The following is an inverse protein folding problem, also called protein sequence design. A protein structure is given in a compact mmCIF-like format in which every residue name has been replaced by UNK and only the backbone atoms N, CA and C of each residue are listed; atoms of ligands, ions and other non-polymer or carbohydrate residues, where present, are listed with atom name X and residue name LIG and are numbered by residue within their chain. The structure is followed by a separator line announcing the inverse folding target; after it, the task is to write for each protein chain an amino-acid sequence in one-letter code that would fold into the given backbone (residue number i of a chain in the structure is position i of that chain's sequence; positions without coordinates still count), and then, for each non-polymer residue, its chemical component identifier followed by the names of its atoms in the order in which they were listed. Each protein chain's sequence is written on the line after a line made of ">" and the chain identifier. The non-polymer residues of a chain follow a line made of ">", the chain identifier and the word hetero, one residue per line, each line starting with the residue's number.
data_IF_220226663093
#
_entry.id   IF_220226663093
#
_cell.length_a   1.000
_cell.length_b   1.000
_cell.length_c   1.000
_cell.angle_alpha   90.00
_cell.angle_beta   90.00
_cell.angle_gamma   90.00
#
_symmetry.space_group_name_H-M   'P 1'
#
loop_
_entity.id
_entity.type
_entity.pdbx_description
1 polymer ?
#
# COMPACT_ATOMS: atom_id res chain seq x y z
N UNK A 1 -42.48 -8.90 -16.18
CA UNK A 1 -42.93 -9.41 -17.62
C UNK A 1 -43.57 -7.91 -17.94
N UNK A 2 -44.01 -7.93 -19.41
CA UNK A 2 -43.81 -6.25 -19.93
C UNK A 2 -45.77 -6.40 -19.56
N UNK A 3 -46.15 -5.05 -19.16
CA UNK A 3 -47.20 -4.20 -19.82
C UNK A 3 -46.94 -3.24 -20.68
N UNK A 4 -47.40 -3.97 -21.80
CA UNK A 4 -47.49 -3.21 -22.83
C UNK A 4 -48.42 -1.59 -22.52
N UNK A 5 -47.27 -0.79 -22.79
CA UNK A 5 -48.48 0.49 -23.37
C UNK A 5 -49.25 0.30 -24.57
N UNK A 6 -50.41 0.68 -24.53
CA UNK A 6 -50.85 1.10 -25.90
C UNK A 6 -52.19 2.24 -25.23
N UNK A 7 -51.85 3.08 -26.33
CA UNK A 7 -52.87 3.89 -26.95
C UNK A 7 -53.74 4.98 -26.04
N UNK A 8 -52.75 6.33 -25.74
CA UNK A 8 -53.33 7.29 -26.28
C UNK A 8 -54.45 7.56 -27.13
N UNK A 9 -55.56 8.04 -26.76
CA UNK A 9 -57.12 7.99 -27.46
C UNK A 9 -57.78 9.50 -26.53
N UNK A 10 -57.31 10.12 -26.79
CA UNK A 10 -57.84 11.92 -26.59
C UNK A 10 -59.19 11.34 -27.67
N UNK A 11 -60.16 11.76 -26.71
CA UNK A 11 -61.62 12.35 -27.41
C UNK A 11 -61.77 13.06 -26.32
N UNK A 12 -61.94 14.60 -26.58
CA UNK A 12 -62.56 15.46 -25.18
C UNK A 12 -63.90 15.67 -26.12
N UNK A 13 -64.50 15.10 -25.13
CA UNK A 13 -66.18 15.42 -25.29
C UNK A 13 -66.60 15.86 -24.35
N UNK A 14 -66.76 17.33 -24.36
CA UNK A 14 -67.49 17.86 -23.16
C UNK A 14 -68.83 17.79 -23.93
N UNK A 15 -69.47 16.71 -22.97
CA UNK A 15 -70.89 16.43 -22.84
C UNK A 15 -71.80 17.02 -21.62
N UNK A 16 -72.29 18.49 -21.88
CA UNK A 16 -72.62 19.15 -20.88
C UNK A 16 -73.20 18.07 -19.77
N UNK A 17 -73.74 19.04 -18.49
CA UNK A 17 -74.33 18.57 -17.40
C UNK A 17 -75.61 18.03 -18.18
N UNK A 18 -76.42 18.97 -18.91
CA UNK A 18 -77.78 18.65 -19.39
C UNK A 18 -78.28 17.65 -20.84
N UNK A 19 -77.29 16.64 -20.86
CA UNK A 19 -77.63 15.74 -21.84
C UNK A 19 -79.10 15.21 -22.15
N UNK A 20 -79.71 16.05 -23.30
CA UNK A 20 -80.95 15.38 -24.15
C UNK A 20 -82.10 14.61 -23.04
N UNK A 21 -83.10 15.30 -22.54
CA UNK A 21 -84.40 15.29 -22.24
C UNK A 21 -85.15 14.62 -23.22
N UNK A 22 -84.79 13.41 -24.01
CA UNK A 22 -85.59 12.42 -24.49
C UNK A 22 -86.92 11.91 -23.70
N UNK A 23 -87.94 12.36 -23.94
CA UNK A 23 -89.32 12.02 -23.49
C UNK A 23 -89.69 11.15 -22.27
N UNK A 24 -89.88 11.58 -20.94
CA UNK A 24 -90.73 10.69 -20.11
C UNK A 24 -90.54 11.45 -18.73
N UNK A 25 -90.66 13.30 -18.56
CA UNK A 25 -90.67 14.34 -17.85
C UNK A 25 -92.63 14.44 -18.02
N UNK A 26 -93.70 14.04 -17.16
CA UNK A 26 -94.60 14.57 -16.88
C UNK A 26 -94.49 15.85 -16.06
N UNK A 27 -94.56 16.87 -16.96
CA UNK A 27 -94.40 18.16 -16.74
C UNK A 27 -95.62 18.84 -16.44
N UNK A 28 -96.13 19.32 -15.48
CA UNK A 28 -96.81 20.71 -15.51
C UNK A 28 -98.28 19.36 -14.96
N UNK A 29 -98.27 19.89 -12.92
CA UNK A 29 -99.79 19.57 -12.54
C UNK A 29 -99.24 19.86 -10.92
N UNK A 30 -99.60 20.75 -10.42
CA UNK A 30 -99.11 21.29 -9.04
C UNK A 30 -99.98 19.75 -8.17
N UNK A 31 -99.17 18.53 -8.25
CA UNK A 31 -99.79 17.86 -7.16
C UNK A 31 -98.57 17.50 -6.23
N UNK A 32 -98.65 17.16 -4.51
CA UNK A 32 -97.23 16.66 -3.91
C UNK A 32 -97.11 15.36 -4.13
N UNK A 33 -97.06 14.60 -5.09
CA UNK A 33 -96.45 13.39 -5.30
C UNK A 33 -95.28 13.96 -6.05
N UNK A 34 -94.11 13.35 -5.11
CA UNK A 34 -92.28 13.50 -5.37
C UNK A 34 -92.70 12.16 -6.47
N UNK A 35 -92.26 11.87 -7.66
CA UNK A 35 -92.09 11.21 -8.16
C UNK A 35 -90.43 10.60 -8.35
N UNK A 36 -89.76 11.66 -8.40
CA UNK A 36 -88.12 11.17 -8.00
C UNK A 36 -87.67 10.77 -7.14
N UNK A 37 -88.51 10.99 -6.12
CA UNK A 37 -88.14 10.00 -4.39
C UNK A 37 -88.99 9.14 -4.48
N UNK A 38 -89.94 8.58 -5.43
CA UNK A 38 -90.16 7.23 -5.49
C UNK A 38 -89.78 6.20 -6.64
N UNK A 39 -89.22 6.88 -7.53
CA UNK A 39 -87.42 6.48 -8.71
C UNK A 39 -86.61 6.07 -7.94
N UNK A 40 -86.31 6.90 -6.83
CA UNK A 40 -85.06 7.06 -6.01
C UNK A 40 -85.11 6.20 -5.27
N UNK A 41 -86.60 5.41 -4.32
CA UNK A 41 -86.93 4.40 -3.11
C UNK A 41 -86.83 3.04 -4.35
N UNK A 42 -87.56 2.87 -5.01
CA UNK A 42 -87.10 1.99 -6.26
C UNK A 42 -86.02 1.67 -6.69
N UNK A 43 -84.79 2.74 -6.77
CA UNK A 43 -83.56 2.47 -7.68
C UNK A 43 -82.89 1.90 -5.96
N UNK A 44 -83.08 2.56 -5.31
CA UNK A 44 -82.08 2.31 -3.87
C UNK A 44 -81.97 0.99 -3.58
N UNK A 45 -83.33 -0.10 -3.49
CA UNK A 45 -83.04 -1.35 -3.56
C UNK A 45 -81.24 -2.15 -4.34
N UNK A 46 -81.37 -1.28 -5.89
CA UNK A 46 -80.48 -1.73 -6.58
C UNK A 46 -79.34 -1.04 -6.65
N UNK A 47 -79.16 -0.62 -5.79
CA UNK A 47 -78.20 0.21 -5.46
C UNK A 47 -77.35 -0.69 -4.16
N UNK A 48 -78.24 -0.49 -3.08
CA UNK A 48 -78.03 -1.78 -2.16
C UNK A 48 -77.29 -3.21 -2.83
N UNK A 49 -78.11 -3.52 -3.27
CA UNK A 49 -77.61 -4.99 -4.18
C UNK A 49 -76.42 -4.76 -4.88
N UNK A 50 -76.07 -3.81 -5.92
CA UNK A 50 -74.40 -3.62 -6.55
C UNK A 50 -73.89 -3.43 -5.11
N UNK A 51 -74.02 -2.58 -4.39
CA UNK A 51 -72.95 -2.06 -3.15
C UNK A 51 -72.32 -3.47 -2.29
N UNK A 52 -73.45 -4.31 -2.42
CA UNK A 52 -73.10 -5.66 -1.94
C UNK A 52 -72.39 -6.86 -2.96
N UNK A 53 -72.72 -6.44 -4.03
CA UNK A 53 -72.09 -7.26 -4.97
C UNK A 53 -70.96 -6.86 -5.49
N UNK A 54 -70.38 -5.71 -4.74
CA UNK A 54 -69.19 -4.86 -4.88
C UNK A 54 -68.12 -5.06 -3.63
N UNK A 55 -68.87 -5.51 -2.67
CA UNK A 55 -67.92 -6.02 -1.55
C UNK A 55 -67.78 -7.24 -1.66
N UNK A 56 -68.89 -8.19 -2.11
CA UNK A 56 -68.57 -9.64 -2.47
C UNK A 56 -67.07 -9.88 -3.06
N UNK A 57 -67.58 -8.96 -4.25
CA UNK A 57 -66.06 -8.95 -5.16
C UNK A 57 -65.19 -8.94 -4.96
N UNK A 58 -64.40 -7.72 -3.57
CA UNK A 58 -63.16 -7.13 -3.22
C UNK A 58 -63.50 -8.62 -2.15
N UNK A 59 -63.87 -8.99 -1.47
CA UNK A 59 -63.63 -9.77 -0.81
C UNK A 59 -63.01 -10.98 -1.37
N UNK A 60 -63.57 -11.44 -2.65
CA UNK A 60 -63.43 -12.72 -3.35
C UNK A 60 -61.93 -12.05 -3.87
N UNK A 61 -61.36 -11.05 -3.96
CA UNK A 61 -59.87 -10.52 -4.66
C UNK A 61 -59.32 -10.17 -3.65
N UNK A 62 -59.53 -10.03 -2.42
CA UNK A 62 -58.63 -10.19 -1.13
C UNK A 62 -58.84 -12.03 -0.67
N UNK A 63 -59.15 -12.88 -0.65
CA UNK A 63 -59.32 -14.02 -0.72
C UNK A 63 -58.12 -14.88 -1.99
N UNK A 64 -58.33 -14.32 -2.91
CA UNK A 64 -57.02 -14.54 -4.04
C UNK A 64 -56.02 -13.86 -3.96
N UNK A 65 -55.81 -12.93 -3.28
CA UNK A 65 -54.72 -12.34 -3.32
C UNK A 65 -53.60 -12.79 -2.02
N UNK A 66 -54.74 -13.12 -0.87
CA UNK A 66 -54.19 -14.02 -0.07
C UNK A 66 -53.68 -15.51 -0.18
N UNK A 67 -54.73 -16.14 -1.23
CA UNK A 67 -54.20 -17.66 -1.81
C UNK A 67 -53.14 -17.42 -2.74
N UNK A 68 -53.01 -16.10 -3.24
CA UNK A 68 -51.43 -15.96 -4.14
C UNK A 68 -50.36 -15.63 -3.15
N UNK A 69 -50.73 -14.73 -2.46
CA UNK A 69 -49.01 -14.68 -1.62
C UNK A 69 -48.78 -15.74 -0.70
N UNK A 70 -49.63 -16.75 -0.32
CA UNK A 70 -49.21 -17.88 0.42
C UNK A 70 -48.38 -18.72 -0.74
N UNK A 71 -49.33 -19.18 -2.28
CA UNK A 71 -48.45 -19.85 -2.70
C UNK A 71 -46.99 -19.15 -3.38
N UNK A 72 -46.71 -17.94 -3.46
CA UNK A 72 -45.88 -17.54 -3.65
C UNK A 72 -44.36 -17.82 -2.52
N UNK A 73 -45.01 -17.46 -1.34
CA UNK A 73 -43.84 -17.68 -0.49
C UNK A 73 -43.69 -19.38 -0.43
N UNK A 74 -44.76 -20.51 -0.34
CA UNK A 74 -44.08 -21.25 -0.52
C UNK A 74 -43.08 -22.20 -2.12
N UNK A 75 -43.53 -21.13 -3.38
CA UNK A 75 -42.48 -21.36 -4.27
C UNK A 75 -41.04 -20.92 -3.88
N UNK A 76 -40.84 -19.46 -2.96
CA UNK A 76 -39.54 -19.33 -2.82
C UNK A 76 -39.70 -19.90 -1.61
N UNK A 77 -39.88 -20.95 -0.69
CA UNK A 77 -39.44 -21.55 0.15
C UNK A 77 -38.44 -23.03 -0.57
N UNK A 78 -39.39 -23.36 -1.59
CA UNK A 78 -38.74 -24.22 -2.38
C UNK A 78 -38.00 -24.08 -3.02
N UNK A 79 -38.04 -22.79 -3.83
CA UNK A 79 -36.68 -22.76 -4.24
C UNK A 79 -35.27 -22.46 -3.36
N UNK A 80 -35.73 -21.90 -2.71
CA UNK A 80 -34.27 -21.59 -1.58
C UNK A 80 -34.06 -22.57 -0.82
N UNK A 81 -34.94 -23.62 -0.58
CA UNK A 81 -34.01 -24.62 0.55
C UNK A 81 -34.15 -26.21 -0.05
N UNK A 82 -35.42 -26.34 -1.15
CA UNK A 82 -35.45 -27.91 -2.01
C UNK A 82 -34.87 -27.95 -2.79
N UNK A 83 -34.62 -26.89 -3.57
CA UNK A 83 -34.00 -26.64 -4.98
C UNK A 83 -32.83 -27.25 -5.06
N UNK A 84 -31.87 -28.42 -5.73
CA UNK A 84 -30.80 -28.82 -6.37
C UNK A 84 -29.80 -27.73 -6.41
N UNK A 85 -30.22 -26.60 -7.24
CA UNK A 85 -29.72 -25.60 -7.51
C UNK A 85 -29.30 -24.64 -6.44
N UNK A 86 -29.78 -24.40 -5.55
CA UNK A 86 -29.46 -23.24 -4.37
C UNK A 86 -28.18 -24.01 -3.43
N UNK A 87 -27.69 -23.30 -3.16
CA UNK A 87 -26.60 -23.22 -2.49
C UNK A 87 -27.08 -23.59 -0.55
N UNK A 88 -28.28 -23.21 -0.57
CA UNK A 88 -28.82 -23.65 0.46
C UNK A 88 -29.58 -24.29 0.83
N UNK A 89 -29.48 -25.58 -0.31
CA UNK A 89 -30.24 -26.57 -0.02
C UNK A 89 -30.54 -27.82 0.86
N UNK A 90 -31.30 -27.66 1.89
CA UNK A 90 -31.42 -28.57 3.14
C UNK A 90 -31.61 -30.00 2.59
N UNK A 91 -32.03 -30.37 1.64
CA UNK A 91 -31.95 -31.83 1.13
C UNK A 91 -30.38 -31.86 0.66
N UNK A 92 -29.68 -30.97 0.00
CA UNK A 92 -28.43 -31.54 -0.16
C UNK A 92 -27.24 -32.14 1.48
N UNK A 93 -26.60 -33.32 0.87
CA UNK A 93 -25.45 -33.69 1.96
C UNK A 93 -24.08 -32.73 1.79
N UNK A 94 -23.98 -31.73 0.94
CA UNK A 94 -22.93 -31.24 0.79
C UNK A 94 -23.70 -29.66 1.09
N UNK A 95 -24.98 -29.44 2.04
CA UNK A 95 -25.04 -28.49 2.99
C UNK A 95 -24.85 -28.38 4.41
N UNK A 96 -24.14 -29.60 4.76
CA UNK A 96 -24.48 -30.42 5.97
C UNK A 96 -22.63 -30.57 6.05
N UNK A 97 -22.38 -30.01 5.03
CA UNK A 97 -20.64 -30.84 5.32
C UNK A 97 -20.21 -29.11 6.25
N UNK A 98 -19.43 -29.70 7.17
CA UNK A 98 -19.02 -28.85 8.02
C UNK A 98 -18.01 -27.85 7.85
N UNK A 99 -18.40 -26.46 7.76
CA UNK A 99 -17.34 -25.71 7.80
C UNK A 99 -15.65 -26.03 8.35
N UNK A 100 -14.96 -25.94 7.65
CA UNK A 100 -13.31 -25.99 8.24
C UNK A 100 -13.01 -25.50 9.53
N UNK A 101 -12.63 -26.37 10.65
CA UNK A 101 -12.25 -25.67 11.58
C UNK A 101 -10.79 -25.79 11.77
N UNK A 102 -10.09 -25.15 12.01
CA UNK A 102 -8.92 -24.74 11.90
C UNK A 102 -8.43 -24.95 13.58
N UNK A 103 -7.72 -25.88 13.94
CA UNK A 103 -7.22 -26.04 15.11
C UNK A 103 -5.41 -25.72 14.99
N UNK A 104 -4.83 -24.43 14.93
CA UNK A 104 -3.70 -24.60 14.76
C UNK A 104 -2.94 -24.35 15.76
N UNK A 105 -1.58 -25.24 15.85
CA UNK A 105 -0.81 -25.40 17.52
C UNK A 105 0.32 -25.19 17.21
N UNK A 106 1.52 -24.73 17.92
CA UNK A 106 3.26 -24.93 17.69
C UNK A 106 3.59 -23.16 17.30
N UNK A 107 4.64 -23.58 17.13
CA UNK A 107 5.83 -22.04 17.00
C UNK A 107 5.13 -21.35 15.70
N UNK A 108 4.81 -21.86 14.93
CA UNK A 108 4.38 -21.25 13.34
C UNK A 108 2.39 -21.56 13.15
N UNK A 109 1.85 -21.64 14.44
CA UNK A 109 0.45 -21.90 14.04
C UNK A 109 -0.06 -19.96 13.35
N UNK A 110 0.45 -19.17 13.70
CA UNK A 110 0.25 -18.05 12.56
C UNK A 110 0.18 -17.94 11.67
N UNK A 111 1.15 -18.82 10.65
CA UNK A 111 1.38 -19.12 9.36
C UNK A 111 0.49 -20.38 8.14
N UNK A 112 -0.74 -20.74 8.81
CA UNK A 112 -1.30 -21.96 8.44
C UNK A 112 -2.84 -21.55 8.54
N UNK A 113 -3.49 -21.02 7.45
CA UNK A 113 -4.71 -21.24 7.34
C UNK A 113 -5.41 -21.73 6.55
N UNK A 114 -6.83 -22.67 6.81
CA UNK A 114 -7.27 -23.27 6.10
C UNK A 114 -8.51 -22.41 5.82
N UNK A 115 -9.49 -22.64 4.64
CA UNK A 115 -10.76 -22.55 4.65
C UNK A 115 -11.23 -23.38 4.06
N UNK A 116 -12.67 -23.52 4.01
CA UNK A 116 -13.49 -24.64 3.07
C UNK A 116 -14.37 -25.38 3.86
N UNK A 117 -15.17 -26.32 3.03
CA UNK A 117 -15.44 -27.79 3.80
C UNK A 117 -15.35 -28.99 3.22
N UNK A 118 -15.01 -29.66 4.14
CA UNK A 118 -14.16 -30.91 3.97
C UNK A 118 -15.47 -31.89 5.22
N UNK A 119 -15.25 -33.47 4.82
CA UNK A 119 -15.64 -34.44 5.35
C UNK A 119 -14.00 -34.85 5.83
N UNK A 120 -12.97 -34.80 5.89
CA UNK A 120 -12.05 -35.85 6.04
C UNK A 120 -11.04 -34.29 6.72
N UNK A 121 -10.18 -35.27 7.92
CA UNK A 121 -9.28 -34.78 8.37
C UNK A 121 -8.09 -34.26 7.87
N UNK A 122 -7.16 -33.25 7.85
CA UNK A 122 -5.96 -33.12 7.38
C UNK A 122 -5.01 -32.52 8.59
N UNK A 123 -4.13 -33.48 8.80
CA UNK A 123 -3.23 -33.04 10.02
C UNK A 123 -1.56 -32.73 8.89
N UNK A 124 -0.92 -31.74 9.60
CA UNK A 124 0.10 -31.18 9.45
C UNK A 124 0.85 -31.32 10.88
N UNK A 125 1.46 -32.79 10.28
CA UNK A 125 2.91 -33.35 11.34
C UNK A 125 3.44 -32.23 11.49
N UNK A 126 4.00 -31.67 11.06
CA UNK A 126 5.00 -30.93 10.72
C UNK A 126 5.81 -29.95 9.91
N UNK A 127 6.40 -28.84 9.35
CA UNK A 127 6.61 -28.79 8.21
C UNK A 127 8.55 -28.78 8.44
N UNK A 128 8.94 -29.28 7.66
CA UNK A 128 10.50 -30.00 7.60
C UNK A 128 10.99 -28.80 7.06
N UNK A 129 10.95 -28.33 5.93
CA UNK A 129 11.65 -26.73 5.26
C UNK A 129 10.92 -25.98 4.95
N UNK A 130 10.74 -25.02 4.35
CA UNK A 130 10.26 -23.56 3.99
C UNK A 130 10.63 -23.60 2.55
N UNK A 131 9.94 -23.21 1.61
CA UNK A 131 10.28 -22.78 -0.08
C UNK A 131 11.33 -21.76 -0.11
N UNK A 132 12.37 -22.16 -0.39
CA UNK A 132 13.33 -20.92 -0.52
C UNK A 132 13.67 -20.60 -2.32
N UNK A 133 13.87 -19.17 -2.83
CA UNK A 133 13.62 -19.02 -4.00
C UNK A 133 15.52 -19.43 -4.22
N UNK A 134 15.97 -20.02 -5.69
CA UNK A 134 16.92 -20.09 -5.94
C UNK A 134 18.09 -18.98 -5.60
N UNK A 135 19.24 -19.27 -5.27
CA UNK A 135 20.13 -18.61 -5.54
C UNK A 135 21.07 -18.32 -5.80
N UNK A 136 21.60 -17.74 -6.91
CA UNK A 136 23.09 -18.04 -7.48
C UNK A 136 24.33 -17.51 -5.91
N UNK A 137 24.89 -18.62 -5.79
CA UNK A 137 26.03 -18.48 -4.93
C UNK A 137 27.04 -18.68 -5.66
N UNK A 138 28.20 -17.85 -6.02
CA UNK A 138 29.68 -18.17 -6.56
C UNK A 138 30.54 -19.21 -5.82
N UNK A 139 30.98 -20.32 -5.85
CA UNK A 139 31.52 -21.13 -5.15
C UNK A 139 33.08 -20.60 -4.91
N UNK A 140 33.54 -19.89 -5.75
CA UNK A 140 34.63 -19.04 -5.50
C UNK A 140 33.87 -17.71 -4.57
N UNK A 141 34.21 -16.97 -3.69
CA UNK A 141 33.38 -16.06 -3.27
C UNK A 141 34.01 -14.98 -4.16
N UNK A 142 33.29 -14.05 -4.64
CA UNK A 142 33.95 -12.93 -5.76
C UNK A 142 35.42 -12.07 -4.69
N UNK A 143 36.75 -12.71 -4.81
CA UNK A 143 37.67 -12.45 -4.78
C UNK A 143 38.19 -13.01 -3.09
N UNK A 144 36.76 -13.52 -2.30
CA UNK A 144 37.39 -14.01 -0.96
C UNK A 144 36.88 -15.08 -0.58
N UNK A 145 37.46 -15.81 -0.01
CA UNK A 145 37.61 -17.67 0.61
C UNK A 145 35.62 -17.44 1.52
N UNK A 146 35.16 -17.83 1.19
CA UNK A 146 33.13 -17.36 1.79
C UNK A 146 32.57 -16.69 0.52
N UNK A 147 31.15 -16.60 1.40
CA UNK A 147 30.27 -15.99 0.96
C UNK A 147 30.35 -15.13 1.66
N UNK A 148 30.63 -13.57 1.11
CA UNK A 148 31.13 -12.25 1.56
C UNK A 148 29.72 -11.48 1.30
N UNK A 149 29.27 -10.25 1.96
CA UNK A 149 29.32 -9.35 1.47
C UNK A 149 29.48 -7.88 1.92
N UNK A 150 29.99 -7.08 0.55
CA UNK A 150 31.20 -6.18 0.70
C UNK A 150 30.87 -5.47 0.36
N UNK A 151 31.19 -4.11 0.98
CA UNK A 151 31.21 -2.43 0.95
C UNK A 151 31.86 -1.95 0.23
N UNK A 152 31.56 -0.79 -0.27
CA UNK A 152 32.35 0.34 -0.64
C UNK A 152 33.32 0.84 -0.08
N UNK A 153 34.15 1.81 -0.21
CA UNK A 153 34.97 2.91 0.12
C UNK A 153 34.20 3.71 1.14
N UNK A 154 34.52 3.63 2.76
CA UNK A 154 33.90 4.67 3.77
C UNK A 154 34.81 5.69 4.15
N UNK A 155 34.41 6.66 5.05
CA UNK A 155 35.56 7.46 5.72
C UNK A 155 34.83 7.99 7.22
N UNK A 156 34.91 7.38 7.96
CA UNK A 156 33.96 7.36 9.59
C UNK A 156 34.45 8.23 10.31
N UNK A 157 35.76 8.88 9.93
CA UNK A 157 36.52 9.76 10.21
C UNK A 157 35.65 11.23 9.98
N UNK A 158 35.18 11.78 8.96
CA UNK A 158 34.55 12.77 8.76
C UNK A 158 33.48 13.51 9.43
N UNK A 159 33.43 14.14 9.43
CA UNK A 159 32.13 15.47 10.49
C UNK A 159 30.78 15.16 8.84
N UNK A 160 29.90 14.60 9.53
CA UNK A 160 28.35 14.01 8.67
C UNK A 160 27.91 15.88 8.96
N UNK A 161 27.46 15.94 8.12
CA UNK A 161 26.08 17.11 8.24
C UNK A 161 24.85 16.42 7.95
N UNK A 162 23.99 16.99 8.59
CA UNK A 162 22.68 16.11 8.63
C UNK A 162 21.39 17.15 8.39
N UNK A 163 20.59 16.78 7.96
CA UNK A 163 19.46 17.50 7.62
C UNK A 163 18.28 17.57 8.58
N UNK A 164 17.81 18.81 9.18
CA UNK A 164 17.05 19.49 10.62
C UNK A 164 15.51 19.52 9.72
N UNK A 165 15.39 18.64 8.46
CA UNK A 165 13.72 19.03 7.64
C UNK A 165 13.21 17.51 7.64
N UNK A 166 13.89 16.87 8.75
CA UNK A 166 13.35 15.54 8.89
C UNK A 166 11.71 15.18 9.22
N UNK A 167 11.33 14.18 8.65
CA UNK A 167 9.32 14.13 8.84
C UNK A 167 8.83 13.97 7.18
N UNK A 168 7.50 13.97 6.71
CA UNK A 168 6.91 13.23 6.28
C UNK A 168 6.17 14.39 5.22
N UNK A 169 6.12 14.66 4.14
CA UNK A 169 5.38 14.89 3.09
C UNK A 169 4.03 13.84 2.29
N UNK A 170 2.62 14.16 3.13
CA UNK A 170 1.66 13.58 2.52
C UNK A 170 1.03 14.53 1.27
N UNK A 171 0.57 13.60 0.03
CA UNK A 171 -0.31 13.78 -1.09
C UNK A 171 -1.23 12.74 -1.35
N UNK A 172 -2.34 13.98 -1.58
CA UNK A 172 -3.11 13.00 -1.94
C UNK A 172 -3.48 12.83 -4.01
N UNK A 173 -3.25 12.00 -4.36
CA UNK A 173 -3.05 11.96 -5.97
C UNK A 173 -4.89 11.28 -6.28
N UNK A 174 -5.43 12.08 -7.55
CA UNK A 174 -6.86 12.10 -7.71
C UNK A 174 -7.97 11.49 -6.80
N UNK A 175 -7.52 12.27 -5.40
CA UNK A 175 -8.44 11.81 -4.14
C UNK A 175 -8.62 10.56 -3.60
N UNK A 176 -7.72 9.72 -3.95
CA UNK A 176 -7.86 8.07 -4.01
C UNK A 176 -6.69 7.59 -3.68
N UNK A 177 -5.83 8.35 -4.11
CA UNK A 177 -4.10 7.46 -3.95
C UNK A 177 -3.24 8.50 -2.70
N UNK A 178 -3.12 7.99 -1.61
CA UNK A 178 -2.65 8.82 -1.06
C UNK A 178 -0.83 8.34 -1.26
N UNK A 179 0.01 9.46 -1.00
CA UNK A 179 1.44 9.62 -1.45
C UNK A 179 2.36 10.37 -0.06
N UNK A 180 2.78 9.05 0.49
CA UNK A 180 3.97 9.91 1.46
C UNK A 180 5.46 9.57 1.25
N UNK A 181 6.04 10.77 1.58
CA UNK A 181 7.42 10.98 1.15
C UNK A 181 8.15 11.43 2.17
N UNK A 182 9.10 10.47 2.69
CA UNK A 182 10.02 10.66 4.11
C UNK A 182 11.36 11.42 3.71
N UNK A 183 11.33 12.64 4.11
CA UNK A 183 12.81 13.25 4.73
C UNK A 183 13.19 12.72 5.78
N UNK A 184 14.77 12.23 5.24
CA UNK A 184 15.41 11.93 6.60
C UNK A 184 16.63 12.56 6.54
N UNK A 185 17.39 12.44 8.15
CA UNK A 185 18.60 13.08 8.10
C UNK A 185 20.09 13.31 7.65
N UNK A 186 19.65 11.92 6.65
CA UNK A 186 20.96 12.49 5.96
C UNK A 186 21.07 12.76 4.34
N UNK A 187 19.41 13.40 4.04
CA UNK A 187 19.33 14.06 3.04
C UNK A 187 20.00 15.34 2.50
N UNK A 188 20.96 15.19 1.70
CA UNK A 188 21.49 16.49 0.93
C UNK A 188 20.27 17.53 0.66
N UNK A 189 20.26 18.06 1.15
CA UNK A 189 19.13 19.46 0.95
C UNK A 189 19.19 20.54 1.13
N UNK A 190 20.42 21.18 1.26
CA UNK A 190 21.27 22.18 1.60
C UNK A 190 22.39 22.65 1.08
N UNK A 191 22.86 24.04 0.76
CA UNK A 191 23.84 24.69 0.63
C UNK A 191 25.06 24.70 1.42
N UNK A 192 25.99 24.99 1.14
CA UNK A 192 27.76 25.34 1.62
C UNK A 192 27.40 25.47 2.99
N UNK A 193 26.60 26.93 3.05
CA UNK A 193 26.15 27.84 4.35
C UNK A 193 25.13 27.11 5.19
N UNK A 194 24.37 25.75 5.07
CA UNK A 194 23.57 25.33 6.28
C UNK A 194 21.97 25.30 5.50
N UNK A 195 21.89 26.38 4.21
CA UNK A 195 20.61 26.98 4.25
C UNK A 195 19.81 25.94 3.24
N UNK A 196 18.75 26.13 3.05
CA UNK A 196 17.93 24.89 2.25
C UNK A 196 18.32 25.39 0.80
N UNK A 197 18.72 23.92 -0.28
CA UNK A 197 19.07 24.01 -1.59
C UNK A 197 17.51 23.90 -2.12
N UNK A 198 16.52 24.41 -3.17
CA UNK A 198 15.67 24.51 -4.07
C UNK A 198 16.02 23.85 -4.65
N UNK A 199 17.05 23.35 -5.53
CA UNK A 199 17.66 22.58 -6.70
C UNK A 199 17.82 20.83 -6.19
N UNK A 200 18.29 21.15 -4.98
CA UNK A 200 18.54 19.85 -4.43
C UNK A 200 17.25 19.29 -4.08
N UNK A 201 16.50 20.05 -3.23
CA UNK A 201 15.21 19.93 -3.08
C UNK A 201 14.35 18.92 -3.96
N UNK A 202 14.24 19.54 -5.02
CA UNK A 202 13.56 19.29 -5.87
C UNK A 202 14.22 17.66 -6.73
N UNK A 203 15.32 17.28 -6.38
CA UNK A 203 15.89 16.39 -6.82
C UNK A 203 15.48 15.25 -5.98
N UNK A 204 15.66 15.71 -4.66
CA UNK A 204 15.64 14.77 -3.82
C UNK A 204 13.85 14.05 -3.73
N UNK A 205 12.89 15.39 -4.01
CA UNK A 205 11.44 15.27 -4.25
C UNK A 205 11.04 14.12 -5.21
N UNK A 206 11.75 14.37 -6.74
CA UNK A 206 11.27 13.63 -8.23
C UNK A 206 12.03 12.48 -7.75
N UNK A 207 13.31 12.44 -6.65
CA UNK A 207 13.49 10.53 -6.83
C UNK A 207 12.66 10.14 -5.65
N UNK A 208 12.15 10.52 -4.80
CA UNK A 208 11.04 9.72 -3.53
C UNK A 208 9.39 9.56 -4.44
N UNK A 209 9.27 10.48 -5.54
CA UNK A 209 8.22 10.27 -6.30
C UNK A 209 8.53 9.22 -6.72
N UNK A 210 9.49 8.58 -7.55
CA UNK A 210 9.83 7.64 -8.57
C UNK A 210 9.59 6.45 -8.02
N UNK A 211 10.15 6.63 -6.72
CA UNK A 211 9.65 5.05 -5.36
C UNK A 211 8.37 5.10 -5.53
N UNK A 212 7.38 5.88 -5.32
CA UNK A 212 5.95 5.84 -5.13
C UNK A 212 5.42 5.15 -6.51
N UNK A 213 4.37 4.56 -6.58
CA UNK A 213 3.24 4.10 -7.37
C UNK A 213 2.35 4.10 -8.11
N UNK A 214 1.54 4.84 -8.81
CA UNK A 214 0.23 5.79 -9.07
C UNK A 214 -0.21 4.78 -9.94
N UNK A 215 -1.78 5.09 -10.39
CA UNK A 215 -2.37 4.86 -11.40
C UNK A 215 -2.58 5.78 -12.87
N UNK A 216 -1.62 5.70 -14.14
CA UNK A 216 -2.09 6.21 -15.11
C UNK A 216 -3.22 6.36 -15.40
N UNK A 217 -3.35 7.39 -16.88
CA UNK A 217 -4.49 7.28 -17.73
C UNK A 217 -5.26 6.01 -18.27
N UNK A 218 -4.25 4.84 -18.35
CA UNK A 218 -4.18 3.54 -19.20
C UNK A 218 -4.54 2.58 -17.68
N UNK A 219 -4.78 2.86 -16.58
CA UNK A 219 -4.82 2.11 -15.63
C UNK A 219 -3.73 1.32 -15.16
N UNK A 220 -2.96 1.21 -15.39
CA UNK A 220 -1.28 1.24 -15.62
C UNK A 220 -0.67 1.51 -13.69
N UNK A 221 0.15 0.46 -13.16
CA UNK A 221 0.52 0.66 -11.86
C UNK A 221 2.38 1.47 -13.04
N UNK A 222 2.08 2.57 -12.34
CA UNK A 222 3.35 3.37 -12.70
C UNK A 222 4.14 4.27 -11.80
N UNK A 223 5.91 4.66 -11.88
CA UNK A 223 5.96 5.50 -11.12
C UNK A 223 5.60 6.69 -10.88
N UNK A 224 5.44 7.86 -9.58
CA UNK A 224 4.99 9.20 -9.46
C UNK A 224 5.34 9.63 -10.22
N UNK A 225 6.37 9.89 -10.11
CA UNK A 225 7.69 10.73 -11.03
C UNK A 225 6.93 10.81 -12.38
N UNK A 226 6.74 9.96 -13.45
CA UNK A 226 6.19 10.11 -14.21
C UNK A 226 4.67 10.71 -14.85
N UNK A 227 3.57 10.90 -13.64
CA UNK A 227 2.59 11.35 -13.18
C UNK A 227 2.92 13.25 -12.75
N UNK A 228 3.55 13.33 -11.91
CA UNK A 228 3.68 14.64 -11.29
C UNK A 228 5.51 15.04 -11.83
N UNK A 229 4.55 16.41 -11.97
CA UNK A 229 6.31 17.25 -12.42
C UNK A 229 6.20 18.32 -10.87
N UNK A 230 7.62 18.58 -10.65
CA UNK A 230 7.71 18.73 -9.47
C UNK A 230 8.17 20.90 -10.39
N UNK A 231 7.66 21.46 -9.65
CA UNK A 231 8.33 22.97 -9.99
C UNK A 231 8.97 23.51 -8.83
N UNK A 232 10.14 24.51 -8.26
CA UNK A 232 10.50 25.38 -7.16
C UNK A 232 10.88 26.93 -7.95
N UNK A 233 10.76 27.73 -6.89
CA UNK A 233 11.01 28.98 -6.93
C UNK A 233 11.88 29.78 -5.94
N UNK A 234 12.63 30.30 -6.35
CA UNK A 234 13.59 31.47 -5.53
C UNK A 234 13.07 31.55 -4.34
N UNK A 235 12.18 32.01 -4.51
CA UNK A 235 10.88 32.19 -2.72
C UNK A 235 10.91 31.13 -1.91
N UNK A 236 11.26 30.09 -2.37
CA UNK A 236 10.83 28.97 -1.65
C UNK A 236 9.59 28.32 -1.93
N UNK A 237 8.68 28.65 -3.16
CA UNK A 237 7.54 28.29 -3.71
C UNK A 237 7.98 26.79 -4.17
N UNK A 238 7.25 26.22 -4.04
CA UNK A 238 7.05 24.57 -4.33
C UNK A 238 6.05 23.94 -5.26
N UNK A 239 6.19 23.38 -6.02
CA UNK A 239 4.23 23.21 -6.95
C UNK A 239 4.65 21.99 -7.51
N UNK A 240 3.81 21.51 -7.24
CA UNK A 240 3.65 19.91 -8.05
C UNK A 240 2.00 19.89 -9.27
N UNK A 241 2.64 19.67 -10.20
CA UNK A 241 1.40 19.57 -11.20
C UNK A 241 1.67 18.14 -11.89
N UNK A 242 0.44 17.88 -12.84
CA UNK A 242 0.21 16.43 -13.43
C UNK A 242 0.71 16.94 -15.05
N UNK A 243 1.42 15.91 -15.14
CA UNK A 243 1.72 15.13 -16.59
C UNK A 243 1.04 15.00 -17.70
N UNK A 244 1.29 15.04 -18.60
CA UNK A 244 0.76 14.63 -19.73
C UNK A 244 0.36 13.03 -19.73
N UNK A 245 0.58 12.27 -19.12
CA UNK A 245 0.50 10.58 -19.32
C UNK A 245 -0.48 10.74 -17.45
N UNK A 246 -0.68 11.42 -17.02
CA UNK A 246 -2.10 11.57 -15.85
C UNK A 246 -3.15 11.14 -16.48
N UNK A 247 -3.83 11.27 -15.60
CA UNK A 247 -5.77 10.94 -15.99
C UNK A 247 -6.38 12.30 -16.28
N UNK A 248 -7.02 12.48 -16.88
CA UNK A 248 -7.60 13.59 -17.44
C UNK A 248 -8.33 14.57 -16.23
N UNK A 249 -7.83 15.99 -16.06
CA UNK A 249 -8.64 16.58 -14.58
C UNK A 249 -7.80 15.91 -13.56
N UNK A 250 -7.02 14.74 -12.96
CA UNK A 250 -6.54 14.63 -12.18
C UNK A 250 -5.92 15.68 -11.13
N UNK A 251 -6.14 15.77 -9.94
CA UNK A 251 -5.53 16.70 -9.02
C UNK A 251 -4.47 16.20 -8.05
N UNK A 252 -3.58 17.38 -7.83
CA UNK A 252 -2.56 16.97 -6.86
C UNK A 252 -2.51 17.88 -5.36
N UNK A 253 -3.29 17.25 -4.27
CA UNK A 253 -3.12 18.26 -3.03
C UNK A 253 -1.72 17.66 -1.72
N UNK A 254 -1.87 18.38 -1.43
CA UNK A 254 -0.94 18.25 -0.17
C UNK A 254 -2.13 17.74 1.16
N UNK A 255 -1.76 16.98 1.46
CA UNK A 255 -2.48 16.52 2.67
C UNK A 255 -2.23 16.60 3.91
N UNK A 256 -1.16 16.69 4.21
CA UNK A 256 -0.36 16.72 5.44
C UNK A 256 1.23 17.27 5.15
N UNK A 257 1.87 17.69 6.21
CA UNK A 257 3.47 17.40 6.50
C UNK A 257 3.73 16.69 8.00
N UNK A 258 4.65 16.29 8.34
CA UNK A 258 5.00 15.43 10.29
C UNK A 258 6.07 15.82 10.12
N UNK A 259 6.58 16.11 11.42
CA UNK A 259 8.28 16.12 12.15
C UNK A 259 8.85 17.65 12.01
N UNK A 260 10.48 17.56 11.66
CA UNK A 260 10.69 18.71 11.47
C UNK A 260 10.64 19.91 10.29
N UNK A 261 10.04 18.56 8.73
CA UNK A 261 9.57 19.12 7.55
C UNK A 261 8.36 20.05 7.44
N UNK A 262 7.36 19.49 8.45
CA UNK A 262 6.50 20.30 8.92
C UNK A 262 6.47 21.70 9.09
N UNK A 263 7.21 22.15 9.97
CA UNK A 263 7.72 23.63 10.46
C UNK A 263 8.22 24.13 9.44
N UNK A 264 9.26 23.75 8.46
CA UNK A 264 9.83 24.34 7.50
C UNK A 264 8.52 24.35 6.47
N UNK A 265 7.56 24.34 6.71
CA UNK A 265 6.63 24.82 5.37
C UNK A 265 5.52 25.71 6.08
N UNK A 266 6.01 26.71 5.65
CA UNK A 266 5.22 28.27 6.08
C UNK A 266 3.75 28.66 6.00
N UNK A 267 3.38 27.55 4.67
CA UNK A 267 1.95 28.35 4.71
C UNK A 267 0.73 26.56 4.96
N UNK A 268 1.06 25.35 5.78
CA UNK A 268 0.28 24.34 5.82
C UNK A 268 -0.80 24.51 6.18
N UNK A 269 -1.03 25.15 7.21
CA UNK A 269 -2.29 25.48 7.75
C UNK A 269 -3.31 25.81 6.32
N UNK A 270 -2.58 26.52 5.38
CA UNK A 270 -3.60 27.30 4.68
C UNK A 270 -3.75 26.71 3.16
N UNK A 271 -2.72 24.89 3.05
CA UNK A 271 -2.75 24.53 2.10
C UNK A 271 -3.24 23.35 1.97
N UNK A 272 -3.81 22.66 3.44
CA UNK A 272 -4.42 21.52 3.31
C UNK A 272 -6.10 22.28 2.64
N UNK A 273 -6.69 21.40 1.73
CA UNK A 273 -7.70 21.75 0.74
C UNK A 273 -7.44 22.13 -0.79
N UNK A 274 -6.00 22.79 -1.06
CA UNK A 274 -5.88 23.77 -1.89
C UNK A 274 -4.45 22.58 -2.96
N UNK A 275 -4.35 23.09 -4.29
CA UNK A 275 -3.56 22.97 -5.28
C UNK A 275 -2.05 22.31 -4.49
N UNK A 276 -2.02 21.37 -5.39
CA UNK A 276 -0.23 21.05 -5.08
C UNK A 276 1.23 21.43 -4.70
N UNK A 277 0.84 22.89 -4.41
CA UNK A 277 1.65 24.68 -4.21
C UNK A 277 1.78 24.78 -2.52
N UNK A 278 3.13 24.71 -2.56
CA UNK A 278 3.12 25.03 -0.97
C UNK A 278 4.53 25.67 -0.68
N UNK A 279 4.87 26.68 0.38
CA UNK A 279 6.07 27.28 0.56
C UNK A 279 7.11 26.82 1.55
N UNK A 280 8.38 26.90 1.12
CA UNK A 280 9.40 26.82 2.36
C UNK A 280 9.87 27.64 2.84
N UNK A 281 10.21 27.45 4.35
CA UNK A 281 10.82 28.57 4.64
C UNK A 281 12.88 28.23 4.42
N UNK A 282 13.02 29.54 3.33
CA UNK A 282 14.46 29.39 2.53
C UNK A 282 15.40 29.77 3.27
N UNK A 283 14.63 30.22 4.30
CA UNK A 283 16.22 31.69 5.66
C UNK A 283 16.57 30.87 6.64
N UNK A 284 15.91 30.19 7.33
CA UNK A 284 16.25 29.13 8.52
C UNK A 284 17.74 28.28 8.06
N UNK A 285 18.24 28.08 8.59
CA UNK A 285 19.51 26.72 8.66
C UNK A 285 18.60 25.73 8.38
N UNK A 286 18.75 24.56 7.98
CA UNK A 286 18.40 23.37 7.95
C UNK A 286 19.19 22.13 7.80
N UNK A 287 20.69 22.71 8.21
CA UNK A 287 21.61 21.66 8.18
C UNK A 287 21.96 21.75 9.72
N UNK A 288 22.73 20.58 10.38
CA UNK A 288 23.42 20.88 11.17
C UNK A 288 24.65 19.93 11.58
N UNK A 289 25.53 19.76 12.04
CA UNK A 289 26.63 19.34 11.81
C UNK A 289 27.16 18.48 12.71
N UNK A 290 26.47 17.08 12.37
CA UNK A 290 26.82 16.12 13.07
C UNK A 290 28.09 15.80 13.73
N UNK A 291 28.31 14.59 15.06
CA UNK A 291 29.65 14.18 15.22
C UNK A 291 30.15 13.42 14.29
N UNK A 292 31.19 12.85 13.92
CA UNK A 292 32.10 12.00 12.86
C UNK A 292 30.84 10.91 12.59
N UNK A 293 30.78 10.29 11.03
CA UNK A 293 30.42 9.24 10.50
C UNK A 293 30.24 7.98 11.35
N UNK A 294 31.00 7.79 11.85
CA UNK A 294 31.15 6.58 13.18
C UNK A 294 30.33 6.92 14.18
N UNK A 295 30.30 8.03 14.74
CA UNK A 295 29.71 8.49 15.67
C UNK A 295 28.17 8.46 15.57
N UNK A 296 27.51 9.08 14.25
CA UNK A 296 26.38 9.17 13.94
C UNK A 296 25.58 7.34 13.38
N UNK A 297 26.21 6.66 13.17
CA UNK A 297 26.04 5.22 12.89
C UNK A 297 25.28 4.73 14.74
N UNK A 298 26.32 5.27 15.88
CA UNK A 298 26.01 4.59 17.44
C UNK A 298 24.20 4.90 17.47
N UNK A 299 23.96 3.82 17.95
CA UNK A 299 22.38 3.35 17.88
C UNK A 299 21.39 3.02 17.02
N UNK A 300 22.58 3.39 15.54
CA UNK A 300 21.79 2.97 14.33
C UNK A 300 21.07 1.82 14.20
N UNK A 301 20.10 1.02 13.75
CA UNK A 301 19.83 -0.18 13.57
C UNK A 301 19.58 -1.06 12.02
N UNK A 302 20.11 -1.74 11.87
CA UNK A 302 20.09 -2.55 10.45
C UNK A 302 19.39 -4.18 10.46
N UNK A 303 18.50 -3.82 9.50
CA UNK A 303 18.23 -5.52 9.23
C UNK A 303 18.96 -6.35 8.36
N UNK A 304 19.58 -7.80 9.39
CA UNK A 304 20.19 -8.21 9.12
C UNK A 304 19.50 -9.77 8.93
N UNK A 305 19.62 -10.69 7.40
CA UNK A 305 19.07 -11.65 7.42
C UNK A 305 20.18 -12.44 6.91
N UNK A 306 20.71 -13.77 8.00
CA UNK A 306 21.27 -14.80 7.71
C UNK A 306 20.36 -15.81 7.54
N UNK A 307 20.69 -16.77 6.59
CA UNK A 307 19.68 -18.37 5.77
C UNK A 307 18.12 -17.80 5.49
N UNK A 308 17.65 -16.75 5.82
CA UNK A 308 16.37 -16.63 5.31
C UNK A 308 15.91 -16.03 6.98
N UNK A 309 15.99 -16.26 8.05
CA UNK A 309 16.33 -15.67 9.45
C UNK A 309 16.63 -14.22 9.70
N UNK A 310 15.21 -13.16 9.51
CA UNK A 310 15.86 -12.04 9.92
C UNK A 310 15.52 -11.37 11.42
N UNK A 311 16.82 -10.62 11.56
CA UNK A 311 16.70 -9.79 12.73
C UNK A 311 17.10 -8.65 13.12
N UNK A 312 16.52 -7.60 13.38
CA UNK A 312 16.98 -6.01 13.72
C UNK A 312 18.61 -6.29 14.75
N UNK A 313 19.44 -5.36 14.66
CA UNK A 313 20.79 -5.10 14.86
C UNK A 313 21.15 -3.91 15.08
N UNK A 314 20.70 -3.75 16.37
CA UNK A 314 21.36 -1.87 17.23
C UNK A 314 22.74 -1.70 17.22
N UNK A 315 23.67 -0.67 16.28
CA UNK A 315 24.97 -1.00 16.78
C UNK A 315 24.70 0.03 18.24
N UNK A 316 25.75 -0.21 19.35
CA UNK A 316 26.50 0.16 20.17
C UNK A 316 26.80 1.38 20.23
N UNK A 317 27.36 1.86 21.29
CA UNK A 317 28.03 3.60 21.10
C UNK A 317 29.05 3.02 20.71
N UNK A 318 29.76 3.99 19.81
CA UNK A 318 31.23 3.32 18.65
C UNK A 318 32.03 4.17 19.69
N UNK A 319 32.89 4.13 20.32
CA UNK A 319 34.04 4.72 21.00
C UNK A 319 35.00 3.71 20.43
N UNK A 320 36.38 4.78 20.27
CA UNK A 320 37.78 4.27 20.30
C UNK A 320 38.24 4.16 21.18
N UNK A 321 39.07 2.48 21.31
CA UNK A 321 39.43 2.24 21.99
C UNK A 321 41.22 1.95 22.22
N UNK A 322 42.20 2.03 23.43
CA UNK A 322 42.84 1.82 23.22
C UNK A 322 43.78 0.16 22.69
N UNK A 323 44.52 0.66 22.17
CA UNK A 323 45.24 -0.83 21.53
C UNK A 323 46.13 -0.99 22.51
N UNK A 324 46.04 -2.47 22.49
CA UNK A 324 46.91 -3.83 23.25
C UNK A 324 48.55 -3.42 23.08
N UNK A 325 48.78 -2.65 22.12
CA UNK A 325 50.58 -2.63 20.98
C UNK A 325 50.80 -1.03 21.52
N UNK A 326 50.26 -0.25 21.65
CA UNK A 326 49.85 1.12 21.56
C UNK A 326 49.45 2.01 20.62
N UNK A 327 49.28 3.13 20.83
CA UNK A 327 47.67 3.67 20.04
C UNK A 327 46.34 3.72 20.12
N UNK A 328 45.68 4.00 19.56
CA UNK A 328 44.41 4.37 19.70
C UNK A 328 43.24 3.64 18.04
N UNK A 329 42.55 3.14 18.57
CA UNK A 329 41.92 2.71 17.64
C UNK A 329 41.46 3.56 16.18
N UNK A 330 41.01 3.39 14.59
CA UNK A 330 40.73 4.22 14.12
C UNK A 330 38.93 4.07 14.26
N UNK A 331 39.07 5.33 13.54
CA UNK A 331 36.96 4.96 13.81
C UNK A 331 36.83 3.72 13.05
N UNK A 332 37.11 3.34 11.85
CA UNK A 332 36.92 2.37 11.17
C UNK A 332 36.76 1.04 12.38
N UNK A 333 38.04 1.06 12.95
CA UNK A 333 38.38 -0.47 14.16
C UNK A 333 37.22 -0.49 15.16
N UNK A 334 36.89 0.81 15.44
CA UNK A 334 35.83 1.06 16.59
C UNK A 334 34.30 0.65 15.65
N UNK A 335 34.17 0.70 15.20
CA UNK A 335 32.65 0.47 13.80
C UNK A 335 32.93 -1.29 13.52
N UNK A 336 33.55 -2.01 13.32
CA UNK A 336 33.79 -2.84 13.01
C UNK A 336 34.00 -4.01 14.29
N UNK A 337 34.83 -3.50 15.56
CA UNK A 337 34.27 -4.08 16.94
C UNK A 337 33.19 -3.71 17.02
N UNK A 338 32.58 -2.95 16.98
CA UNK A 338 30.78 -2.28 17.56
C UNK A 338 29.93 -3.52 16.62
N UNK A 339 30.07 -3.32 15.32
CA UNK A 339 29.40 -3.97 14.80
C UNK A 339 29.16 -5.56 14.75
N UNK A 340 30.69 -6.18 15.04
CA UNK A 340 31.16 -7.40 15.16
C UNK A 340 29.94 -7.97 16.69
N UNK A 341 30.11 -6.95 17.68
CA UNK A 341 29.66 -7.48 19.04
C UNK A 341 28.16 -7.24 18.88
N UNK A 342 27.55 -6.48 18.26
CA UNK A 342 25.78 -6.12 17.49
C UNK A 342 25.54 -8.01 16.83
N UNK A 343 26.26 -8.17 15.90
CA UNK A 343 25.99 -9.22 15.25
C UNK A 343 26.07 -10.47 15.92
N UNK A 344 27.06 -11.06 16.64
CA UNK A 344 27.41 -11.67 17.61
C UNK A 344 25.99 -11.98 18.63
N UNK A 345 25.99 -11.14 19.30
CA UNK A 345 24.35 -10.91 20.84
C UNK A 345 23.43 -11.22 19.97
N UNK A 346 23.05 -10.61 18.29
CA UNK A 346 21.97 -10.67 17.76
C UNK A 346 22.03 -12.02 17.15
N UNK A 347 22.97 -13.18 16.03
CA UNK A 347 23.22 -14.46 15.74
C UNK A 347 23.63 -15.32 16.89
N UNK A 348 24.04 -15.37 17.87
CA UNK A 348 25.14 -16.05 18.34
C UNK A 348 26.33 -16.66 17.82
N UNK A 349 27.60 -17.06 18.57
CA UNK A 349 28.81 -18.19 17.89
C UNK A 349 28.13 -19.19 17.57
N UNK A 350 29.23 -19.77 16.54
CA UNK A 350 29.19 -20.65 16.59
C UNK A 350 29.47 -22.05 17.67
N UNK A 351 29.60 -23.25 17.56
CA UNK A 351 29.81 -24.19 18.95
C UNK A 351 31.56 -23.86 19.09
N UNK A 352 32.17 -23.37 18.35
CA UNK A 352 33.87 -23.35 18.28
C UNK A 352 34.33 -22.00 18.71
N UNK A 353 33.14 -21.11 18.86
CA UNK A 353 33.29 -19.99 19.44
C UNK A 353 33.40 -18.99 18.25
N UNK A 354 33.87 -19.41 17.27
CA UNK A 354 33.54 -17.89 16.13
C UNK A 354 32.84 -17.49 15.89
N UNK A 355 32.38 -16.07 15.20
CA UNK A 355 31.23 -15.75 14.93
C UNK A 355 30.68 -16.13 13.46
N UNK A 356 29.23 -16.22 13.76
CA UNK A 356 28.64 -16.65 12.49
C UNK A 356 28.54 -16.17 11.06
N UNK A 357 28.68 -14.48 11.38
CA UNK A 357 28.78 -13.27 10.56
C UNK A 357 29.98 -12.90 10.93
N UNK A 358 31.35 -12.77 10.35
CA UNK A 358 32.09 -12.03 10.80
C UNK A 358 32.54 -11.03 10.26
N UNK A 359 33.28 -9.72 10.46
CA UNK A 359 33.36 -8.66 9.80
C UNK A 359 34.34 -8.15 9.63
N UNK A 360 34.83 -8.09 8.47
CA UNK A 360 36.15 -7.66 8.30
C UNK A 360 36.76 -6.14 7.66
N UNK A 361 37.86 -5.98 7.95
CA UNK A 361 38.11 -4.00 7.73
C UNK A 361 38.83 -4.31 6.87
N UNK A 362 38.53 -3.96 5.38
CA UNK A 362 39.74 -4.15 4.08
C UNK A 362 40.10 -2.59 4.04
N UNK A 363 41.52 -3.17 4.59
CA UNK A 363 42.03 -1.34 5.02
C UNK A 363 42.08 -0.57 2.86
N UNK A 364 42.18 -1.22 1.50
CA UNK A 364 42.48 -0.73 0.76
C UNK A 364 40.73 -0.96 0.14
N UNK A 365 40.21 -0.61 -0.32
CA UNK A 365 40.10 0.67 -0.11
C UNK A 365 39.21 1.49 1.05
N UNK A 366 39.51 0.88 2.66
CA UNK A 366 38.52 1.79 4.00
C UNK A 366 37.02 0.86 3.69
N UNK A 367 36.62 -0.60 4.10
CA UNK A 367 35.49 -0.74 3.50
C UNK A 367 35.39 -1.73 4.36
N UNK A 368 33.96 -2.36 4.72
CA UNK A 368 33.74 -3.37 5.43
C UNK A 368 33.41 -4.82 4.37
N UNK A 369 33.64 -6.09 4.85
CA UNK A 369 32.91 -6.98 4.66
C UNK A 369 32.50 -8.02 5.73
N UNK A 370 31.14 -8.70 5.38
CA UNK A 370 30.39 -9.53 6.01
C UNK A 370 30.47 -10.76 5.61
N UNK A 371 31.60 -11.45 6.31
CA UNK A 371 31.57 -12.81 6.06
C UNK A 371 31.14 -14.26 6.41
N UNK A 372 30.42 -14.81 6.03
CA UNK A 372 29.71 -15.92 6.60
C UNK A 372 29.79 -17.12 6.04
N UNK A 373 29.68 -18.60 6.97
CA UNK A 373 30.07 -19.42 6.37
C UNK A 373 29.86 -20.13 5.03
N UNK A 374 30.63 -21.19 4.23
CA UNK A 374 30.41 -21.39 2.74
C UNK A 374 29.02 -21.92 2.40
N UNK A 375 28.21 -21.67 1.59
CA UNK A 375 26.65 -21.94 1.72
C UNK A 375 25.13 -21.53 2.09
N UNK A 376 26.00 -20.70 3.51
CA UNK A 376 24.75 -19.45 3.75
C UNK A 376 25.15 -18.39 2.95
N UNK A 377 23.73 -18.16 3.12
CA UNK A 377 23.31 -16.65 2.51
C UNK A 377 22.93 -15.34 3.66
N UNK A 378 23.61 -14.02 3.25
CA UNK A 378 23.50 -12.96 4.28
C UNK A 378 23.20 -12.17 3.34
N UNK A 379 22.01 -11.49 3.69
CA UNK A 379 21.82 -10.02 3.34
C UNK A 379 21.99 -8.90 4.69
N UNK A 380 21.98 -8.18 4.60
CA UNK A 380 22.31 -6.39 5.78
C UNK A 380 21.50 -5.25 4.62
N UNK A 381 20.76 -4.88 5.34
CA UNK A 381 20.43 -3.32 5.22
C UNK A 381 20.11 -2.76 6.21
N UNK A 382 19.84 -1.20 6.12
CA UNK A 382 19.78 -0.32 7.17
C UNK A 382 18.39 -0.25 7.00
N UNK A 383 17.44 -0.35 8.33
CA UNK A 383 16.50 0.14 9.07
C UNK A 383 16.05 1.67 8.11
N UNK A 384 16.57 2.69 8.58
CA UNK A 384 16.50 3.79 8.23
C UNK A 384 17.70 4.17 6.48
N UNK A 385 16.77 4.78 5.40
CA UNK A 385 17.38 5.20 4.47
C UNK A 385 18.35 6.28 4.42
N UNK A 386 19.01 6.17 3.57
CA UNK A 386 20.70 7.27 3.91
C UNK A 386 21.77 6.21 5.06
N UNK A 387 21.31 5.31 5.99
CA UNK A 387 21.86 5.59 6.63
C UNK A 387 22.75 3.85 6.65
N UNK A 388 22.60 3.32 5.68
CA UNK A 388 23.55 2.03 4.83
C UNK A 388 24.49 2.65 4.20
N UNK A 389 24.35 3.89 3.31
CA UNK A 389 25.69 4.30 2.40
C UNK A 389 26.48 5.03 3.55
N UNK A 390 26.17 5.15 4.85
CA UNK A 390 27.81 5.25 6.14
C UNK A 390 28.19 4.49 6.21
N UNK A 391 27.57 2.91 6.37
CA UNK A 391 28.40 2.10 6.87
C UNK A 391 28.55 0.76 5.68
N UNK A 392 27.92 0.87 4.52
CA UNK A 392 28.71 0.69 2.98
C UNK A 392 29.04 1.16 2.23
N UNK A 393 29.21 2.60 2.29
CA UNK A 393 29.59 2.79 1.17
C UNK A 393 28.50 3.60 0.39
N UNK A 394 28.87 4.88 -0.50
CA UNK A 394 27.93 5.84 -1.22
C UNK A 394 26.91 4.95 -2.48
N UNK A 395 25.87 4.74 -2.89
CA UNK A 395 25.14 4.21 -3.67
C UNK A 395 24.54 2.47 -3.03
N UNK A 396 25.24 2.30 -1.68
CA UNK A 396 24.87 0.92 -0.95
C UNK A 396 24.34 1.02 0.12
N UNK A 397 22.72 0.89 0.29
CA UNK A 397 21.62 0.57 0.83
C UNK A 397 21.52 -0.57 1.61
N UNK A 398 22.28 -1.66 0.55
CA UNK A 398 21.87 -2.93 0.80
C UNK A 398 23.04 -4.12 0.48
N UNK A 399 23.88 -5.03 1.08
CA UNK A 399 24.83 -5.56 0.89
C UNK A 399 24.33 -7.14 0.91
N UNK A 400 24.35 -7.81 -0.16
CA UNK A 400 24.14 -9.09 -0.16
C UNK A 400 25.46 -10.66 -0.41
N UNK A 401 25.95 -11.34 0.23
CA UNK A 401 26.59 -13.04 -0.02
C UNK A 401 26.22 -12.72 -1.58
N UNK A 402 24.91 -12.82 -2.35
CA UNK A 402 24.90 -13.58 -2.77
C UNK A 402 24.45 -12.64 -4.64
N UNK A 403 24.20 -12.87 -5.44
CA UNK A 403 23.90 -12.40 -6.68
C UNK A 403 21.90 -11.95 -6.54
N UNK A 404 21.39 -11.25 -6.71
CA UNK A 404 20.58 -10.90 -6.47
C UNK A 404 19.92 -10.60 -8.17
N UNK A 405 19.04 -11.48 -8.57
CA UNK A 405 18.49 -11.56 -9.99
C UNK A 405 17.37 -10.68 -10.21
N UNK A 406 16.87 -10.32 -9.57
CA UNK A 406 15.78 -9.06 -9.46
C UNK A 406 16.50 -7.70 -9.55
N UNK A 407 17.27 -7.28 -9.29
CA UNK A 407 18.11 -5.91 -9.69
C UNK A 407 18.49 -6.12 -11.27
N UNK A 408 18.41 -4.95 -11.77
CA UNK A 408 19.20 -4.38 -13.02
C UNK A 408 20.58 -4.67 -12.92
N UNK A 409 21.20 -4.95 -14.82
CA UNK A 409 23.37 -5.09 -14.53
C UNK A 409 23.56 -3.81 -14.16
N UNK A 410 23.61 -2.72 -14.49
CA UNK A 410 23.69 -1.23 -13.26
C UNK A 410 23.57 -1.63 -11.76
N UNK A 411 22.76 -2.34 -10.99
CA UNK A 411 22.34 -2.22 -10.03
C UNK A 411 22.96 -3.38 -9.60
N UNK A 412 23.44 -4.20 -10.14
CA UNK A 412 24.25 -5.06 -9.47
C UNK A 412 25.70 -5.36 -9.74
N UNK A 413 26.67 -4.43 -10.19
CA UNK A 413 27.61 -3.93 -10.65
C UNK A 413 28.20 -3.05 -11.50
N UNK A 414 29.45 -2.29 -11.40
CA UNK A 414 29.86 -1.62 -12.05
C UNK A 414 30.98 -2.43 -13.11
N UNK A 415 31.36 -2.04 -14.79
CA UNK A 415 31.60 -2.50 -15.55
C UNK A 415 32.65 -1.11 -15.92
N UNK A 416 34.16 -1.11 -15.76
CA UNK A 416 34.93 -0.44 -15.72
C UNK A 416 35.98 -0.50 -17.01
N UNK A 417 36.21 0.04 -18.02
CA UNK A 417 36.89 -0.13 -19.23
C UNK A 417 38.31 0.64 -18.58
N UNK A 418 39.61 0.13 -18.63
CA UNK A 418 40.47 0.70 -18.64
C UNK A 418 40.83 1.77 -20.05
N UNK A 419 40.81 3.42 -19.29
CA UNK A 419 40.89 3.99 -19.92
C UNK A 419 42.53 4.14 -21.08
N UNK A 420 43.20 3.74 -20.56
CA UNK A 420 44.60 2.95 -20.50
C UNK A 420 44.98 2.22 -21.63
N UNK A 421 43.93 1.05 -21.88
CA UNK A 421 43.97 -0.19 -22.52
C UNK A 421 42.30 -0.63 -22.89
N UNK A 422 41.96 -0.26 -24.01
CA UNK A 422 40.64 -0.39 -24.35
C UNK A 422 39.95 -2.14 -24.02
N UNK A 423 41.47 -2.83 -24.27
CA UNK A 423 40.79 -4.52 -24.06
C UNK A 423 41.16 -4.78 -23.15
N UNK A 424 40.97 -4.02 -22.49
CA UNK A 424 40.54 -4.60 -20.38
C UNK A 424 39.43 -4.06 -20.34
N UNK A 425 38.74 -4.51 -19.42
CA UNK A 425 37.38 -3.96 -18.67
C UNK A 425 37.85 -4.93 -17.31
N UNK A 426 36.97 -4.35 -16.18
CA UNK A 426 37.11 -4.62 -14.63
C UNK A 426 35.85 -4.71 -14.43
N UNK A 427 35.23 -5.99 -14.22
CA UNK A 427 33.38 -5.90 -13.80
C UNK A 427 33.58 -5.99 -12.32
N UNK A 428 32.78 -5.29 -11.38
CA UNK A 428 32.94 -5.42 -10.28
C UNK A 428 31.43 -5.82 -10.02
N UNK A 429 30.70 -7.14 -8.99
CA UNK A 429 29.37 -7.30 -8.97
C UNK A 429 29.51 -7.54 -7.41
N UNK A 430 28.63 -6.49 -6.69
CA UNK A 430 28.74 -6.36 -5.23
C UNK A 430 29.68 -5.85 -4.53
N UNK A 431 30.32 -4.81 -5.09
CA UNK A 431 31.53 -4.59 -5.03
C UNK A 431 32.31 -5.19 -5.04
N UNK A 432 32.99 -6.43 -5.48
CA UNK A 432 34.02 -7.49 -5.74
C UNK A 432 34.28 -7.67 -7.33
N UNK A 433 35.90 -7.77 -7.41
CA UNK A 433 36.21 -7.50 -8.86
C UNK A 433 36.23 -9.31 -9.47
N UNK A 434 35.67 -9.49 -10.65
CA UNK A 434 35.28 -10.56 -11.25
C UNK A 434 36.67 -10.83 -11.85
N UNK A 435 37.06 -11.81 -12.44
CA UNK A 435 38.30 -12.23 -13.29
C UNK A 435 37.66 -12.58 -14.27
#
# INVERSE_FOLDING_TARGET
>A
MASISSLMGSSSSSSSIYGSRNSNIISGLASGLDTESMIEGMVQSYKQKIQSLQQDRTKLQWQQSGYQSISDKLVEFSRKYTSYTSTTNLLSNSFFNNAVITSTKGKYADLVTASGKSTSDVVLNGVRQLATAARYQTSAGLGTSGSAAVGGHVDLSKPMVLSQMTGTLSLSYNGNEDITLSFNETDDLFTEDGKLDMEKFKTALEEKLSEQKLTDKSGNKVSASELINVGVGSDGQVTLSTKGNAISGASIQVSGASGNFAKKVTDLDDVTDKSGTFHMNVTDTVADISATKAEYLSGKTFSVTLNGQTKKVTLGEIERQNKQQGGQETWSEATARTMQEALDDAFGKNSDGTSKIEVELIKNPNSFSFNVGTGNTLSISSVESGVGEVLFGEGNDTLTSYLDTSKTLGNLGTLTVDKSDSTKATLKLNNVEVE
#
